data_IF_593189453333
#
_entry.id   IF_593189453333
#
_cell.length_a   1.000
_cell.length_b   1.000
_cell.length_c   1.000
_cell.angle_alpha   90.00
_cell.angle_beta   90.00
_cell.angle_gamma   90.00
#
_symmetry.space_group_name_H-M   'P 1'
#
loop_
_entity.id
_entity.type
_entity.pdbx_description
1 polymer ?
#
# COMPACT_ATOMS: atom_id res chain seq x y z
N UNK A 1 17.66 -12.81 -5.48
CA UNK A 1 16.18 -12.86 -5.10
C UNK A 1 16.72 -11.32 -3.65
N UNK A 2 15.86 -10.04 -4.64
CA UNK A 2 15.85 -8.80 -3.88
C UNK A 2 14.95 -8.52 -3.59
N UNK A 3 14.25 -7.69 -2.30
CA UNK A 3 12.79 -7.04 -2.55
C UNK A 3 13.74 -5.57 -2.75
N UNK A 4 12.61 -5.19 -3.94
CA UNK A 4 12.57 -3.70 -4.20
C UNK A 4 12.07 -2.94 -3.36
N UNK A 5 12.40 -1.46 -2.45
CA UNK A 5 11.55 -1.04 -1.74
C UNK A 5 11.44 0.58 -2.24
N UNK A 6 10.15 1.24 -2.29
CA UNK A 6 9.89 2.67 -3.38
C UNK A 6 9.02 3.02 -2.45
N UNK A 7 9.24 4.10 -2.73
CA UNK A 7 7.72 5.48 -2.11
C UNK A 7 6.60 5.60 -3.16
N UNK A 8 5.65 5.29 -2.74
CA UNK A 8 4.45 5.29 -3.34
C UNK A 8 4.19 7.09 -4.07
N UNK A 9 4.30 6.70 -5.02
CA UNK A 9 3.69 8.57 -5.58
C UNK A 9 2.21 8.57 -6.25
N UNK A 10 1.34 7.59 -6.30
CA UNK A 10 0.16 7.70 -6.61
C UNK A 10 -0.82 6.40 -5.93
N UNK A 11 -2.19 6.69 -5.96
CA UNK A 11 -2.82 5.60 -4.88
C UNK A 11 -3.44 5.18 -6.42
N UNK A 12 -2.74 3.64 -7.09
CA UNK A 12 -3.18 3.47 -7.84
C UNK A 12 -4.04 1.67 -7.77
N UNK A 13 -4.84 1.29 -8.95
CA UNK A 13 -5.48 0.16 -8.46
C UNK A 13 -3.98 -0.80 -8.06
N UNK A 14 -3.04 -1.16 -8.26
CA UNK A 14 -1.88 -2.15 -7.58
C UNK A 14 -1.91 -1.92 -6.39
N UNK A 15 -1.83 -0.65 -6.21
CA UNK A 15 -1.48 -0.17 -4.34
C UNK A 15 -2.91 -0.85 -3.28
N UNK A 16 -4.04 -0.06 -4.14
CA UNK A 16 -5.35 -0.52 -3.37
C UNK A 16 -5.70 -1.83 -3.07
N UNK A 17 -5.52 -2.49 -4.74
CA UNK A 17 -5.75 -4.07 -4.16
C UNK A 17 -4.81 -4.74 -3.72
N UNK A 18 -3.69 -4.14 -3.38
CA UNK A 18 -2.53 -4.94 -2.24
C UNK A 18 -2.70 -4.48 -0.69
N UNK A 19 -3.12 -3.50 -0.52
CA UNK A 19 -3.53 -3.02 0.73
C UNK A 19 -4.95 -3.77 0.97
N UNK A 20 -6.22 -3.71 0.12
CA UNK A 20 -7.03 -5.15 0.01
C UNK A 20 -6.83 -6.56 0.58
N UNK A 21 -5.83 -6.77 0.16
CA UNK A 21 -4.76 -7.98 0.60
C UNK A 21 -4.04 -7.89 1.71
N UNK A 22 -3.35 -6.90 2.03
CA UNK A 22 -2.06 -6.89 3.19
C UNK A 22 -2.82 -6.23 4.54
N UNK A 23 -3.89 -5.74 4.46
CA UNK A 23 -4.28 -4.78 5.34
C UNK A 23 -5.28 -5.70 6.40
N UNK A 24 -5.80 -7.09 6.31
CA UNK A 24 -6.69 -7.88 6.95
C UNK A 24 -5.40 -8.49 7.55
N UNK A 25 -4.41 -8.65 7.14
CA UNK A 25 -2.92 -9.53 8.21
C UNK A 25 -2.67 -8.60 9.16
N UNK A 26 -2.95 -7.31 8.84
CA UNK A 26 -2.49 -6.60 10.60
C UNK A 26 -3.44 -6.28 11.38
N UNK A 27 -4.62 -6.26 10.76
CA UNK A 27 -5.83 -6.17 11.47
C UNK A 27 -7.23 -6.50 10.77
N UNK A 28 -7.54 -7.84 11.69
CA UNK A 28 -8.81 -8.46 11.03
C UNK A 28 -9.92 -7.88 11.34
N UNK A 29 -10.31 -6.18 11.93
CA UNK A 29 -11.26 -5.44 11.70
C UNK A 29 -10.74 -4.43 10.42
N UNK A 30 -9.75 -4.65 9.96
CA UNK A 30 -9.52 -3.08 9.06
C UNK A 30 -10.20 -3.25 7.52
N UNK A 31 -11.01 -2.40 7.10
CA UNK A 31 -11.58 -2.49 6.38
C UNK A 31 -10.82 -2.75 4.61
N UNK A 32 -11.65 -3.03 3.82
CA UNK A 32 -10.77 -2.41 2.36
C UNK A 32 -11.21 -0.41 2.24
N UNK A 33 -9.74 -0.44 1.51
CA UNK A 33 -9.49 0.90 1.56
C UNK A 33 -9.85 1.14 -0.01
N UNK A 34 -10.53 2.00 -0.30
CA UNK A 34 -10.64 2.79 -1.85
C UNK A 34 -9.55 3.31 -2.30
N UNK A 35 -9.45 4.14 -3.66
CA UNK A 35 -8.42 5.11 -3.60
C UNK A 35 -8.51 6.32 -2.58
N UNK A 36 -9.70 6.97 -2.89
CA UNK A 36 -9.90 8.18 -2.09
C UNK A 36 -9.36 7.95 -0.42
N UNK A 37 -9.52 7.50 0.26
CA UNK A 37 -8.70 6.70 1.52
C UNK A 37 -7.33 6.63 1.51
N UNK A 38 -7.07 5.97 0.17
CA UNK A 38 -5.17 5.63 -0.34
C UNK A 38 -4.56 7.00 -0.04
N UNK A 39 -5.38 8.39 -1.16
CA UNK A 39 -4.86 8.92 -1.67
C UNK A 39 -4.59 10.13 -0.62
N UNK A 40 -5.40 10.26 0.21
CA UNK A 40 -5.90 10.91 2.01
C UNK A 40 -4.34 10.74 2.67
N UNK A 41 -3.99 9.48 2.87
CA UNK A 41 -3.09 9.25 3.59
C UNK A 41 -1.99 9.30 2.99
N UNK A 42 -1.47 8.80 1.84
CA UNK A 42 0.01 9.81 0.70
C UNK A 42 -0.35 11.20 0.70
N UNK A 43 -0.98 11.70 0.58
CA UNK A 43 -0.88 13.00 0.72
C UNK A 43 -1.02 13.84 2.61
N UNK A 44 -1.28 12.91 3.13
CA UNK A 44 -0.60 13.91 4.81
C UNK A 44 0.95 13.79 4.50
N UNK A 45 1.13 15.14 4.95
CA UNK A 45 2.94 15.93 5.07
C UNK A 45 3.57 15.01 5.91
N UNK A 46 3.00 14.56 7.00
CA UNK A 46 3.49 13.66 8.06
C UNK A 46 4.13 12.25 7.13
N UNK A 47 3.46 12.18 6.47
CA UNK A 47 3.45 10.68 6.29
C UNK A 47 3.88 10.34 4.77
N UNK A 48 5.11 8.81 5.09
CA UNK A 48 5.51 8.60 3.80
C UNK A 48 5.21 7.39 3.74
N UNK A 49 4.11 6.95 2.43
CA UNK A 49 3.62 5.21 1.73
C UNK A 49 4.90 4.53 1.59
N UNK A 50 5.44 3.63 1.74
CA UNK A 50 6.54 2.69 1.07
C UNK A 50 5.95 1.23 0.52
N UNK A 51 6.21 0.68 -0.26
CA UNK A 51 5.82 -0.45 -1.15
C UNK A 51 6.77 -1.47 -0.88
N UNK A 52 7.40 -2.52 -0.95
CA UNK A 52 8.11 -3.73 -1.32
C UNK A 52 7.48 -4.58 -2.02
N UNK A 53 8.42 -4.66 -3.18
CA UNK A 53 8.07 -5.66 -4.39
C UNK A 53 8.87 -7.06 -4.34
N UNK A 54 8.34 -7.83 -4.25
CA UNK A 54 9.34 -8.88 -4.72
C UNK A 54 8.88 -9.76 -6.00
N UNK A 55 9.78 -10.22 -6.97
CA UNK A 55 9.10 -10.37 -8.12
C UNK A 55 8.18 -9.69 -9.00
N UNK A 56 8.25 -8.55 -9.25
CA UNK A 56 7.23 -7.54 -9.46
C UNK A 56 5.91 -7.15 -8.38
N UNK A 57 5.85 -7.86 -7.59
CA UNK A 57 4.79 -8.13 -6.97
C UNK A 57 4.96 -7.38 -5.72
N UNK A 58 3.53 -6.38 -4.83
CA UNK A 58 3.73 -5.92 -3.51
C UNK A 58 3.57 -6.85 -2.71
N UNK A 59 4.47 -7.14 -1.99
CA UNK A 59 4.21 -7.81 -1.25
C UNK A 59 4.23 -7.32 0.69
N UNK A 60 4.75 -5.90 0.60
CA UNK A 60 3.96 -4.92 1.71
C UNK A 60 4.30 -3.29 1.30
N UNK A 61 3.81 -2.74 2.15
CA UNK A 61 3.25 -1.25 1.73
C UNK A 61 3.79 -1.13 3.64
#
# INVERSE_FOLDING_TARGET
MSVDVAVVRAADDELVGALARLLPQLSGKAGALDRDAVERVRAGEAVTVLTARWEGRVVAW
#
